data_IF_259910411235
#
_entry.id   IF_259910411235
#
_cell.length_a   1.000
_cell.length_b   1.000
_cell.length_c   1.000
_cell.angle_alpha   90.00
_cell.angle_beta   90.00
_cell.angle_gamma   90.00
#
_symmetry.space_group_name_H-M   'P 1'
#
loop_
_entity.id
_entity.type
_entity.pdbx_description
1 polymer ?
#
# COMPACT_ATOMS: atom_id res chain seq x y z
N UNK A 1 -40.72 21.03 -9.03
CA UNK A 1 -39.64 20.50 -8.38
C UNK A 1 -39.38 19.02 -9.38
N UNK A 2 -40.60 18.44 -9.88
CA UNK A 2 -40.69 17.64 -11.02
C UNK A 2 -39.73 17.30 -12.42
N UNK A 3 -40.21 18.20 -12.89
CA UNK A 3 -38.94 18.65 -14.03
C UNK A 3 -37.90 19.08 -14.37
N UNK A 4 -37.04 19.65 -13.81
CA UNK A 4 -35.41 19.42 -13.39
C UNK A 4 -34.79 18.15 -12.91
N UNK A 5 -36.12 17.01 -12.65
CA UNK A 5 -35.55 15.95 -12.72
C UNK A 5 -35.19 14.91 -13.93
N UNK A 6 -35.50 15.22 -15.02
CA UNK A 6 -35.03 14.63 -16.12
C UNK A 6 -33.79 15.65 -17.10
N UNK A 7 -34.04 17.02 -16.67
CA UNK A 7 -32.40 17.34 -17.49
C UNK A 7 -31.39 17.50 -17.12
N UNK A 8 -31.47 16.72 -15.42
CA UNK A 8 -29.63 16.51 -15.13
C UNK A 8 -29.26 17.95 -14.66
N UNK A 9 -28.10 17.57 -14.10
CA UNK A 9 -27.50 19.12 -13.93
C UNK A 9 -26.99 19.54 -14.80
N UNK A 10 -26.76 20.74 -14.84
CA UNK A 10 -26.47 22.54 -15.60
C UNK A 10 -24.65 22.06 -15.44
N UNK A 11 -24.04 22.38 -16.15
CA UNK A 11 -22.47 22.95 -16.04
C UNK A 11 -22.43 23.56 -14.81
N UNK A 12 -22.90 24.70 -14.24
CA UNK A 12 -22.74 25.71 -13.32
C UNK A 12 -23.30 25.09 -11.93
N UNK A 13 -23.77 23.97 -12.01
CA UNK A 13 -24.48 23.36 -10.59
C UNK A 13 -23.60 22.02 -10.66
N UNK A 14 -23.07 21.69 -12.12
CA UNK A 14 -22.04 20.58 -11.23
C UNK A 14 -20.57 20.95 -10.65
N UNK A 15 -20.50 22.18 -10.98
CA UNK A 15 -18.90 23.07 -10.43
C UNK A 15 -19.11 23.18 -8.88
N UNK A 16 -20.90 23.92 -8.67
CA UNK A 16 -21.04 24.06 -7.10
C UNK A 16 -21.27 22.55 -6.51
N UNK A 17 -21.40 21.74 -7.20
CA UNK A 17 -21.73 20.49 -6.45
C UNK A 17 -20.08 20.10 -5.92
N UNK A 18 -20.14 20.37 -6.75
CA UNK A 18 -18.35 19.86 -6.82
C UNK A 18 -17.51 20.29 -5.53
N UNK A 19 -17.59 21.75 -5.21
CA UNK A 19 -16.99 22.35 -4.27
C UNK A 19 -17.70 22.01 -3.32
N UNK A 20 -18.95 21.53 -3.17
CA UNK A 20 -19.35 21.55 -1.63
C UNK A 20 -19.24 19.92 -1.05
N UNK A 21 -19.27 19.27 -2.34
CA UNK A 21 -19.52 17.78 -1.94
C UNK A 21 -18.15 17.10 -2.22
N UNK A 22 -16.54 17.63 -3.23
CA UNK A 22 -15.51 17.18 -3.35
C UNK A 22 -15.85 16.37 -4.96
N UNK A 23 -14.91 15.81 -4.80
CA UNK A 23 -14.71 14.68 -6.64
C UNK A 23 -15.19 13.40 -5.73
N UNK A 24 -15.63 12.62 -6.78
CA UNK A 24 -15.82 11.10 -6.58
C UNK A 24 -14.81 10.63 -6.42
N UNK A 25 -13.52 10.34 -6.03
CA UNK A 25 -12.51 9.73 -5.13
C UNK A 25 -12.34 8.95 -4.06
N UNK A 26 -12.31 7.80 -4.17
CA UNK A 26 -12.08 7.20 -2.33
C UNK A 26 -10.43 8.11 -2.20
N UNK A 27 -10.26 8.53 -0.78
CA UNK A 27 -8.99 9.04 -0.98
C UNK A 27 -8.07 7.84 -0.30
N UNK A 28 -7.19 7.45 -1.14
CA UNK A 28 -6.37 5.74 -0.29
C UNK A 28 -5.54 6.99 0.50
N UNK A 29 -5.51 5.44 1.78
CA UNK A 29 -4.78 5.97 2.95
C UNK A 29 -3.09 6.99 2.90
N UNK A 30 -3.18 7.76 3.19
CA UNK A 30 -1.91 8.89 2.92
C UNK A 30 -0.74 7.92 3.32
N UNK A 31 -0.34 7.67 2.55
CA UNK A 31 1.31 7.16 2.40
C UNK A 31 2.12 7.50 3.01
N UNK A 32 3.01 6.89 4.23
CA UNK A 32 3.82 7.20 5.04
C UNK A 32 4.69 8.37 4.11
N UNK A 33 5.29 9.47 4.97
CA UNK A 33 5.82 10.29 4.47
C UNK A 33 7.22 9.80 3.99
N UNK A 34 7.91 10.18 2.52
CA UNK A 34 9.16 10.06 1.96
C UNK A 34 10.38 10.43 3.45
N UNK A 35 9.81 10.88 4.28
CA UNK A 35 11.03 11.01 5.27
C UNK A 35 10.67 9.88 6.65
N UNK A 36 9.36 9.61 6.84
CA UNK A 36 9.14 8.18 7.41
C UNK A 36 9.71 7.01 7.28
N UNK A 37 9.65 6.94 5.85
CA UNK A 37 10.03 5.65 5.02
C UNK A 37 11.48 5.67 5.08
N UNK A 38 12.47 6.73 4.63
CA UNK A 38 13.85 6.82 4.85
C UNK A 38 14.23 6.61 6.69
N UNK A 39 13.65 7.13 7.64
CA UNK A 39 14.15 6.80 9.20
C UNK A 39 14.15 5.53 9.50
N UNK A 40 12.55 4.77 8.67
CA UNK A 40 12.19 2.96 8.93
C UNK A 40 13.33 2.35 8.55
N UNK A 41 14.37 2.62 7.43
CA UNK A 41 15.10 1.72 7.15
C UNK A 41 16.67 2.10 8.13
N UNK A 42 16.55 2.92 9.09
CA UNK A 42 17.69 2.94 10.31
C UNK A 42 16.81 2.07 11.23
N UNK A 43 15.74 1.20 11.79
CA UNK A 43 15.40 0.70 12.38
C UNK A 43 15.69 -0.81 11.52
N UNK A 44 15.90 -1.12 10.19
CA UNK A 44 16.85 -2.57 9.99
C UNK A 44 17.84 -3.25 11.14
N UNK A 45 17.62 -4.00 11.65
CA UNK A 45 18.81 -4.66 12.19
C UNK A 45 19.88 -4.81 11.39
N UNK A 46 20.36 -4.89 10.18
CA UNK A 46 21.19 -5.08 9.96
C UNK A 46 22.10 -3.71 9.81
N UNK A 47 21.16 -2.57 9.09
CA UNK A 47 21.68 -1.10 9.18
C UNK A 47 22.20 -0.72 10.44
N UNK A 48 21.41 -1.17 11.78
CA UNK A 48 22.13 -0.90 13.17
C UNK A 48 23.30 -1.04 13.31
N UNK A 49 23.52 -2.65 12.83
CA UNK A 49 24.82 -3.61 12.56
C UNK A 49 26.04 -2.88 12.68
N UNK A 50 25.69 -2.46 10.94
CA UNK A 50 26.77 -1.70 10.16
C UNK A 50 26.67 -0.10 10.99
N UNK A 51 26.03 0.48 11.28
CA UNK A 51 26.19 1.71 12.12
C UNK A 51 26.84 1.66 13.63
N UNK A 52 26.63 0.88 14.36
CA UNK A 52 27.55 0.42 15.11
C UNK A 52 28.96 -0.10 14.33
N UNK A 53 29.07 -1.01 13.42
CA UNK A 53 30.81 -1.06 13.07
C UNK A 53 31.21 0.20 12.57
N UNK A 54 30.01 0.75 12.12
CA UNK A 54 31.07 2.00 11.58
C UNK A 54 31.33 3.34 12.67
N UNK A 55 30.65 3.21 13.32
CA UNK A 55 31.35 4.19 14.77
C UNK A 55 32.49 3.54 15.09
N UNK A 56 32.33 2.04 15.54
CA UNK A 56 34.02 1.15 16.03
C UNK A 56 34.98 1.67 15.18
N UNK A 57 34.92 1.67 13.64
CA UNK A 57 35.58 1.89 13.18
C UNK A 57 36.15 3.30 12.76
N UNK A 58 35.28 3.96 13.03
CA UNK A 58 35.71 5.63 13.23
C UNK A 58 35.83 5.86 14.25
N UNK A 59 36.26 5.16 15.31
CA UNK A 59 36.38 5.45 17.02
C UNK A 59 38.44 4.71 16.63
N UNK A 60 38.48 4.15 15.83
CA UNK A 60 39.81 3.16 15.45
C UNK A 60 40.38 4.39 14.22
N UNK A 61 39.93 4.78 13.73
CA UNK A 61 40.19 5.65 12.58
C UNK A 61 41.09 6.82 12.93
N UNK A 62 40.09 7.61 14.18
CA UNK A 62 40.38 8.82 15.30
C UNK A 62 42.52 8.12 15.85
N UNK A 63 42.84 7.05 16.09
CA UNK A 63 43.74 6.44 17.02
C UNK A 63 44.56 6.53 15.61
N UNK A 64 44.42 5.59 14.77
CA UNK A 64 45.44 5.02 13.58
C UNK A 64 45.52 6.06 12.61
N UNK A 65 44.61 7.41 12.30
CA UNK A 65 45.09 7.99 11.22
C UNK A 65 44.26 7.54 9.57
N UNK A 66 44.15 6.05 9.85
CA UNK A 66 43.46 4.75 8.65
C UNK A 66 42.20 5.72 8.70
N UNK A 67 41.35 6.31 7.30
CA UNK A 67 39.67 6.54 7.21
C UNK A 67 39.43 5.56 6.24
N UNK A 68 40.52 5.00 5.51
CA UNK A 68 39.60 4.44 4.25
C UNK A 68 38.84 3.18 4.27
N UNK A 69 38.60 2.74 5.90
CA UNK A 69 38.12 1.17 5.62
C UNK A 69 36.74 2.08 6.78
N UNK A 70 36.15 3.43 7.04
CA UNK A 70 35.37 3.71 7.75
C UNK A 70 34.67 4.72 6.48
N UNK A 71 34.95 5.01 5.55
CA UNK A 71 34.62 5.63 4.41
C UNK A 71 33.73 3.95 4.01
N UNK A 72 34.88 3.50 3.32
CA UNK A 72 33.80 1.77 2.82
C UNK A 72 32.50 1.76 3.34
N UNK A 73 32.50 1.56 4.76
CA UNK A 73 31.70 1.11 5.53
C UNK A 73 30.37 2.26 5.53
N UNK A 74 30.90 3.09 5.82
CA UNK A 74 30.03 4.21 5.56
C UNK A 74 29.35 4.21 4.14
N UNK A 75 29.93 4.31 2.48
CA UNK A 75 29.51 4.04 1.42
C UNK A 75 28.04 3.03 1.26
N UNK A 76 29.08 2.21 2.35
CA UNK A 76 28.03 0.51 1.63
C UNK A 76 26.53 1.25 3.10
N UNK A 77 26.44 1.30 3.76
CA UNK A 77 25.64 1.95 4.68
C UNK A 77 24.51 3.06 3.79
N UNK A 78 25.25 3.95 3.22
CA UNK A 78 24.90 4.39 2.57
C UNK A 78 24.44 4.37 0.95
N UNK A 79 24.71 3.29 0.24
CA UNK A 79 24.21 2.91 -1.04
C UNK A 79 23.40 1.97 -0.65
N UNK A 80 23.22 1.02 0.20
CA UNK A 80 22.30 -0.04 0.79
C UNK A 80 21.16 0.67 1.15
N UNK A 81 20.84 1.91 2.02
CA UNK A 81 20.09 2.49 2.22
C UNK A 81 19.30 3.12 0.82
N UNK A 82 20.03 3.73 0.42
CA UNK A 82 19.32 4.36 -0.89
C UNK A 82 18.57 3.61 -1.85
N UNK A 83 19.46 2.47 -2.21
CA UNK A 83 19.06 1.23 -3.33
C UNK A 83 17.35 0.54 -2.62
N UNK A 84 17.67 0.19 -1.18
CA UNK A 84 15.84 -0.14 -0.54
C UNK A 84 15.38 1.29 -0.89
N UNK A 85 15.24 2.75 0.00
CA UNK A 85 14.47 3.52 -0.41
C UNK A 85 13.76 3.82 -1.61
N UNK A 86 14.52 3.95 -2.79
CA UNK A 86 14.09 3.92 -4.05
C UNK A 86 13.00 2.81 -4.92
N UNK A 87 13.85 1.94 -4.66
CA UNK A 87 12.69 0.17 -4.61
C UNK A 87 11.52 0.91 -3.91
N UNK A 88 11.50 0.94 -2.42
CA UNK A 88 10.33 1.24 -2.38
C UNK A 88 9.57 2.55 -2.82
N UNK A 89 10.05 3.90 -2.81
CA UNK A 89 9.65 4.29 -3.70
C UNK A 89 9.02 4.00 -4.79
N UNK A 90 9.77 3.42 -5.61
CA UNK A 90 8.97 2.82 -6.88
C UNK A 90 7.52 2.04 -7.17
N UNK A 91 7.62 1.43 -5.91
CA UNK A 91 6.49 0.56 -5.12
C UNK A 91 5.23 0.87 -5.04
N UNK A 92 5.44 2.30 -4.47
CA UNK A 92 4.41 3.10 -3.78
C UNK A 92 3.59 3.63 -5.23
N UNK A 93 4.87 4.19 -6.25
CA UNK A 93 4.30 4.89 -7.43
C UNK A 93 3.72 4.24 -8.40
N UNK A 94 3.72 2.62 -8.40
CA UNK A 94 3.13 2.25 -9.71
C UNK A 94 2.16 1.97 -8.87
N UNK A 95 1.83 1.55 -7.65
CA UNK A 95 0.92 1.36 -6.27
C UNK A 95 -0.50 2.07 -6.54
N UNK A 96 0.22 3.59 -6.85
CA UNK A 96 -0.64 4.75 -7.22
C UNK A 96 -1.50 4.83 -7.87
N UNK A 97 -0.44 4.83 -9.08
CA UNK A 97 -1.02 4.63 -10.63
C UNK A 97 -2.01 3.47 -11.44
N UNK A 98 -1.64 2.02 -10.52
CA UNK A 98 -3.14 1.37 -10.45
C UNK A 98 -4.38 1.70 -10.07
N UNK A 99 -4.43 2.32 -9.07
CA UNK A 99 -5.66 2.82 -8.36
C UNK A 99 -6.43 3.92 -9.50
N UNK A 100 -5.19 4.98 -9.62
CA UNK A 100 -5.99 5.91 -10.67
C UNK A 100 -6.69 5.61 -12.37
N UNK A 101 -6.77 4.47 -12.68
CA UNK A 101 -6.48 3.62 -14.24
C UNK A 101 -7.98 3.37 -13.42
N UNK A 102 -8.64 2.92 -12.77
CA UNK A 102 -9.93 2.16 -12.32
C UNK A 102 -10.74 3.73 -11.57
N UNK A 103 -10.65 4.79 -11.81
CA UNK A 103 -11.29 6.01 -11.66
C UNK A 103 -11.44 6.85 -12.97
N UNK A 104 -11.21 6.19 -13.71
CA UNK A 104 -10.91 6.95 -15.26
C UNK A 104 -12.54 5.92 -15.88
N UNK A 105 -13.45 4.96 -15.85
CA UNK A 105 -14.28 4.53 -16.18
C UNK A 105 -15.23 5.02 -16.68
N UNK A 106 -15.98 5.33 -17.79
CA UNK A 106 -16.81 6.24 -17.98
C UNK A 106 -17.85 5.89 -18.23
N UNK A 107 -18.89 7.06 -17.55
CA UNK A 107 -20.07 6.76 -16.73
C UNK A 107 -20.92 7.25 -17.78
N UNK A 108 -22.23 6.91 -17.91
CA UNK A 108 -23.20 7.76 -18.37
C UNK A 108 -24.04 8.84 -17.79
N UNK A 109 -23.91 9.91 -17.60
CA UNK A 109 -24.80 10.67 -17.15
C UNK A 109 -25.86 11.93 -18.09
N UNK A 110 -26.85 12.34 -17.42
CA UNK A 110 -27.60 13.30 -17.87
C UNK A 110 -26.86 14.80 -17.30
N UNK A 111 -26.28 15.41 -18.50
CA UNK A 111 -26.43 16.82 -17.98
C UNK A 111 -26.78 18.37 -19.33
N UNK A 112 -27.32 18.77 -18.66
CA UNK A 112 -28.27 19.63 -19.51
C UNK A 112 -28.80 19.27 -20.53
N UNK A 113 -29.73 18.31 -20.11
CA UNK A 113 -30.47 17.76 -20.77
C UNK A 113 -30.06 16.39 -21.91
N UNK A 114 -28.53 16.71 -21.94
CA UNK A 114 -28.09 15.18 -23.06
C UNK A 114 -27.28 14.37 -22.34
N UNK A 115 -27.35 13.16 -22.54
CA UNK A 115 -26.77 12.01 -22.10
C UNK A 115 -25.16 12.04 -22.84
N UNK A 116 -24.35 12.03 -21.54
CA UNK A 116 -22.90 12.41 -21.54
C UNK A 116 -22.39 11.25 -20.89
N UNK A 117 -20.94 11.23 -21.59
CA UNK A 117 -19.86 10.01 -20.89
C UNK A 117 -19.25 11.24 -19.86
N UNK A 118 -19.08 10.83 -18.68
CA UNK A 118 -17.88 11.06 -17.58
C UNK A 118 -16.85 10.33 -16.97
N UNK A 119 -15.36 10.08 -17.16
CA UNK A 119 -14.99 9.54 -15.77
C UNK A 119 -15.78 9.28 -14.70
N UNK A 120 -15.77 8.39 -14.04
CA UNK A 120 -16.55 7.82 -12.88
C UNK A 120 -15.94 9.15 -11.67
N UNK A 121 -14.50 9.19 -11.39
CA UNK A 121 -13.98 10.27 -10.76
C UNK A 121 -14.71 12.31 -10.87
N UNK A 122 -15.18 12.26 -11.87
CA UNK A 122 -16.30 13.95 -12.41
C UNK A 122 -17.26 13.71 -11.69
N UNK A 123 -18.02 12.53 -11.47
CA UNK A 123 -19.50 12.20 -11.06
C UNK A 123 -19.50 12.88 -9.57
N UNK A 124 -20.74 13.89 -9.34
CA UNK A 124 -21.00 14.64 -8.42
C UNK A 124 -22.60 14.36 -7.68
N UNK A 125 -22.39 15.27 -6.54
CA UNK A 125 -23.87 14.85 -5.83
C UNK A 125 -24.53 15.38 -6.55
N UNK A 126 -26.05 14.95 -6.95
CA UNK A 126 -26.97 15.49 -7.50
C UNK A 126 -27.00 15.22 -9.43
N UNK A 127 -26.11 14.29 -9.40
CA UNK A 127 -26.15 14.20 -11.08
C UNK A 127 -27.27 12.98 -11.14
N UNK A 128 -27.61 13.02 -12.39
CA UNK A 128 -28.58 11.89 -12.85
C UNK A 128 -27.69 11.15 -13.66
N UNK A 129 -27.50 9.67 -13.01
CA UNK A 129 -26.75 8.35 -13.92
C UNK A 129 -27.46 7.74 -14.31
N UNK A 130 -27.42 6.78 -15.57
CA UNK A 130 -27.65 5.88 -15.98
C UNK A 130 -26.79 4.49 -15.57
N UNK A 131 -27.72 3.45 -15.67
CA UNK A 131 -26.62 2.07 -15.30
C UNK A 131 -27.84 0.94 -15.75
N UNK A 132 -26.75 0.39 -16.69
CA UNK A 132 -27.30 -0.94 -17.54
C UNK A 132 -26.80 -2.37 -17.15
N UNK A 133 -26.87 -3.06 -17.27
CA UNK A 133 -26.30 -4.62 -17.28
C UNK A 133 -24.95 -4.90 -17.43
N UNK A 134 -23.85 -5.31 -17.18
CA UNK A 134 -22.61 -5.18 -16.68
C UNK A 134 -22.18 -4.15 -16.10
N UNK A 135 -22.60 -3.04 -15.84
CA UNK A 135 -22.15 -1.75 -15.48
C UNK A 135 -22.18 -1.41 -13.91
N UNK A 136 -21.00 -0.62 -13.28
CA UNK A 136 -20.79 -0.81 -11.94
C UNK A 136 -21.63 0.43 -11.64
N UNK A 137 -22.28 0.41 -10.52
CA UNK A 137 -22.73 1.73 -10.19
C UNK A 137 -21.29 2.52 -9.53
N UNK A 138 -21.16 4.27 -9.84
CA UNK A 138 -20.39 5.07 -9.68
C UNK A 138 -20.25 5.53 -8.50
N UNK A 139 -21.18 5.73 -7.74
CA UNK A 139 -21.65 6.45 -6.57
C UNK A 139 -22.61 6.08 -5.57
N UNK A 140 -22.76 6.36 -4.42
CA UNK A 140 -24.14 5.98 -4.02
C UNK A 140 -25.31 6.65 -4.46
N UNK A 141 -26.19 6.55 -4.42
CA UNK A 141 -27.55 7.28 -4.54
C UNK A 141 -28.58 6.59 -4.93
N UNK A 142 -29.93 7.20 -4.67
CA UNK A 142 -31.67 6.73 -5.24
C UNK A 142 -31.80 6.61 -6.60
N UNK A 143 -32.45 5.64 -6.51
CA UNK A 143 -33.39 5.23 -7.65
C UNK A 143 -34.29 6.02 -8.21
N UNK A 144 -34.80 6.67 -9.31
CA UNK A 144 -35.68 7.07 -9.50
C UNK A 144 -36.43 6.69 -11.04
N UNK A 145 -36.14 5.52 -11.61
CA UNK A 145 -36.96 4.79 -12.80
C UNK A 145 -35.60 3.42 -12.35
N UNK A 146 -36.41 2.01 -12.44
CA UNK A 146 -35.88 1.12 -12.68
C UNK A 146 -36.53 0.41 -13.30
N UNK A 147 -36.08 -0.49 -14.24
CA UNK A 147 -36.74 -1.49 -14.81
C UNK A 147 -35.99 -3.18 -14.45
N UNK A 148 -37.01 -3.71 -14.34
CA UNK A 148 -36.51 -5.12 -14.15
C UNK A 148 -34.98 -5.30 -13.48
N UNK A 149 -34.75 -4.08 -12.32
CA UNK A 149 -33.55 -4.21 -12.13
C UNK A 149 -33.12 -5.00 -11.02
N UNK A 150 -31.69 -5.70 -11.42
CA UNK A 150 -31.13 -6.41 -10.38
C UNK A 150 -29.40 -6.29 -10.22
N UNK A 151 -29.01 -6.42 -9.01
CA UNK A 151 -28.12 -5.60 -8.65
C UNK A 151 -27.19 -6.59 -7.65
N UNK A 152 -25.72 -7.09 -7.60
CA UNK A 152 -24.79 -7.50 -7.17
C UNK A 152 -23.87 -7.05 -6.05
N UNK A 153 -24.83 -6.98 -4.69
CA UNK A 153 -24.12 -6.55 -3.47
C UNK A 153 -23.11 -7.23 -2.88
N UNK A 154 -22.88 -8.29 -3.41
CA UNK A 154 -21.88 -9.24 -2.31
C UNK A 154 -20.60 -8.43 -1.96
N UNK A 155 -20.09 -7.89 -2.53
CA UNK A 155 -18.89 -6.75 -2.00
C UNK A 155 -19.27 -6.40 -0.48
N UNK A 156 -20.83 -5.79 -0.71
CA UNK A 156 -20.89 -5.34 0.50
C UNK A 156 -21.68 -5.31 1.54
N UNK A 157 -22.69 -6.41 1.12
CA UNK A 157 -23.89 -7.28 2.00
C UNK A 157 -23.43 -8.58 2.22
N UNK A 158 -22.78 -9.43 0.64
CA UNK A 158 -22.69 -10.86 0.57
C UNK A 158 -23.89 -11.20 -0.33
N UNK A 159 -24.66 -10.75 -0.43
CA UNK A 159 -25.83 -10.74 -1.17
C UNK A 159 -25.59 -11.00 -3.32
N UNK A 160 -25.70 -11.90 -3.77
CA UNK A 160 -25.11 -11.61 -4.87
C UNK A 160 -26.24 -11.32 -6.01
N UNK A 161 -27.41 -11.36 -5.74
CA UNK A 161 -28.92 -10.47 -6.39
C UNK A 161 -29.72 -9.66 -5.25
N UNK A 162 -29.74 -8.68 -6.38
CA UNK A 162 -31.00 -7.98 -5.22
C UNK A 162 -31.53 -7.41 -6.25
N UNK A 163 -33.07 -7.57 -5.97
CA UNK A 163 -34.25 -6.48 -7.23
C UNK A 163 -34.41 -5.19 -6.22
N UNK A 164 -33.78 -4.47 -7.51
CA UNK A 164 -33.73 -2.55 -7.00
C UNK A 164 -35.28 -2.11 -7.66
N UNK A 165 -35.97 -1.61 -7.19
CA UNK A 165 -37.55 -0.94 -7.47
C UNK A 165 -37.56 0.81 -7.40
N UNK A 166 -38.66 1.48 -7.25
CA UNK A 166 -38.94 2.38 -6.88
C UNK A 166 -40.39 2.45 -6.60
N UNK A 167 -40.93 1.16 -6.75
CA UNK A 167 -42.47 1.16 -5.79
C UNK A 167 -42.42 0.87 -4.67
N UNK A 168 -42.89 1.43 -3.89
CA UNK A 168 -42.95 1.10 -2.34
C UNK A 168 -43.71 -0.02 -2.32
N UNK A 169 -44.23 -0.66 -2.81
CA UNK A 169 -45.15 -2.11 -1.93
C UNK A 169 -44.66 -3.01 -2.89
N UNK A 170 -43.09 -2.77 -3.18
CA UNK A 170 -42.35 -4.53 -3.58
C UNK A 170 -40.85 -4.14 -2.60
N UNK A 171 -40.89 -2.86 -1.67
CA UNK A 171 -39.92 -2.79 -0.85
C UNK A 171 -40.01 -3.85 -0.07
N UNK A 172 -38.43 -4.58 0.22
CA UNK A 172 -38.18 -5.69 1.12
C UNK A 172 -37.55 -4.94 2.45
N UNK A 173 -38.15 -5.35 3.08
CA UNK A 173 -38.28 -4.83 4.45
C UNK A 173 -37.30 -5.52 5.70
N UNK A 174 -36.47 -6.60 5.48
CA UNK A 174 -35.41 -7.37 6.01
C UNK A 174 -34.15 -7.45 4.94
N UNK A 175 -33.75 -6.21 3.66
CA UNK A 175 -33.17 -5.78 3.31
C UNK A 175 -32.00 -4.74 3.82
N UNK A 176 -31.07 -5.46 3.95
CA UNK A 176 -30.05 -4.61 4.74
C UNK A 176 -29.78 -2.93 4.40
N UNK A 177 -29.95 -2.96 2.73
CA UNK A 177 -30.12 -1.32 2.55
C UNK A 177 -31.42 -1.15 1.51
N UNK A 178 -32.34 -0.04 1.77
CA UNK A 178 -33.09 -0.03 0.48
C UNK A 178 -33.43 -0.35 -0.53
N UNK A 179 -34.87 -0.79 -1.33
CA UNK A 179 -34.80 -1.12 -2.27
C UNK A 179 -34.66 -0.23 -3.55
N UNK A 180 -34.60 1.08 -3.13
CA UNK A 180 -34.52 2.06 -4.14
C UNK A 180 -32.72 2.71 -3.99
N UNK A 181 -32.23 2.49 -3.28
CA UNK A 181 -30.80 2.25 -2.53
C UNK A 181 -29.75 2.01 -3.85
N UNK A 182 -28.43 2.53 -4.73
CA UNK A 182 -27.80 2.01 -5.54
C UNK A 182 -26.67 2.78 -4.49
N UNK A 183 -25.62 1.78 -4.65
CA UNK A 183 -24.16 1.58 -3.40
C UNK A 183 -22.91 1.64 -4.60
N UNK A 184 -22.36 2.37 -4.57
CA UNK A 184 -21.10 2.82 -5.19
C UNK A 184 -20.42 1.34 -5.15
N UNK A 185 -19.79 0.79 -6.39
CA UNK A 185 -19.22 -1.07 -6.60
C UNK A 185 -19.85 -1.85 -6.38
N UNK A 186 -21.21 -2.08 -6.28
CA UNK A 186 -21.84 -2.72 -6.99
C UNK A 186 -22.28 -3.04 -8.40
N UNK A 187 -22.62 -4.49 -8.71
CA UNK A 187 -22.69 -4.18 -10.70
C UNK A 187 -24.06 -4.84 -11.20
N UNK A 188 -24.64 -3.87 -11.83
CA UNK A 188 -25.67 -4.71 -12.43
C UNK A 188 -25.72 -5.89 -13.03
N UNK A 189 -26.80 -6.94 -12.84
CA UNK A 189 -26.43 -7.91 -13.24
C UNK A 189 -27.82 -8.18 -14.68
N UNK A 190 -28.94 -7.81 -14.54
CA UNK A 190 -29.88 -7.35 -15.03
C UNK A 190 -30.66 -5.87 -15.09
N UNK A 191 -31.44 -5.46 -16.13
CA UNK A 191 -32.39 -4.73 -16.68
C UNK A 191 -31.59 -3.13 -16.50
N UNK A 192 -31.87 -2.07 -15.93
CA UNK A 192 -31.67 -0.87 -15.99
C UNK A 192 -31.91 0.18 -14.71
N UNK A 193 -31.52 1.28 -14.91
CA UNK A 193 -31.56 2.44 -13.45
C UNK A 193 -31.40 3.81 -14.29
N UNK A 194 -32.25 4.61 -13.52
CA UNK A 194 -31.24 5.83 -13.91
C UNK A 194 -31.61 6.11 -12.11
N UNK A 195 -30.07 6.68 -11.48
CA UNK A 195 -30.61 7.40 -9.59
C UNK A 195 -29.96 8.70 -10.12
N UNK A 196 -30.58 9.42 -8.90
CA UNK A 196 -29.54 10.78 -8.46
C UNK A 196 -28.43 10.10 -7.31
N UNK A 197 -27.53 10.78 -7.79
CA UNK A 197 -26.29 10.96 -6.85
C UNK A 197 -26.33 11.91 -5.23
N UNK A 198 -26.25 10.54 -4.92
CA UNK A 198 -26.58 11.30 -3.18
C UNK A 198 -25.02 11.60 -1.98
N UNK A 199 -24.29 10.79 -2.47
CA UNK A 199 -22.75 10.55 -1.76
C UNK A 199 -21.93 10.02 -2.90
N UNK A 200 -20.59 10.92 -3.11
CA UNK A 200 -19.89 10.36 -3.62
C UNK A 200 -18.16 9.98 -2.53
N UNK A 201 -17.44 9.68 -3.18
CA UNK A 201 -16.00 9.24 -2.39
C UNK A 201 -16.41 8.69 -1.63
N UNK A 202 -15.31 9.15 -0.18
CA UNK A 202 -15.16 9.03 1.30
C UNK A 202 -16.58 8.79 1.94
N UNK A 203 -17.71 9.29 1.47
CA UNK A 203 -18.75 9.77 2.11
C UNK A 203 -19.59 8.50 1.50
N UNK A 204 -19.24 7.50 0.61
CA UNK A 204 -20.00 6.30 -0.19
C UNK A 204 -19.86 5.51 1.19
N UNK A 205 -20.82 3.88 1.35
CA UNK A 205 -20.62 3.51 2.17
C UNK A 205 -19.50 2.30 1.85
N UNK A 206 -19.09 1.89 0.37
CA UNK A 206 -17.80 1.62 -0.09
C UNK A 206 -16.77 2.64 0.17
N UNK A 207 -17.03 3.67 0.62
CA UNK A 207 -15.98 4.31 0.74
C UNK A 207 -15.75 4.30 2.58
N UNK A 208 -16.55 4.41 3.07
CA UNK A 208 -16.97 4.16 4.61
C UNK A 208 -16.09 2.48 5.31
N UNK A 209 -16.54 1.76 4.29
CA UNK A 209 -16.43 0.47 4.07
C UNK A 209 -14.81 0.47 4.08
N UNK A 210 -13.55 0.79 2.87
CA UNK A 210 -12.61 1.09 2.72
C UNK A 210 -12.02 1.74 3.94
N UNK A 211 -12.26 2.84 4.50
CA UNK A 211 -11.88 3.63 5.70
C UNK A 211 -11.39 2.74 6.85
N UNK A 212 -12.62 1.66 7.26
CA UNK A 212 -12.66 0.92 8.41
C UNK A 212 -11.60 -0.48 8.06
N UNK A 213 -11.88 -0.93 6.85
CA UNK A 213 -11.15 -1.92 6.62
C UNK A 213 -9.48 -1.74 6.32
N UNK A 214 -9.18 -0.43 6.59
CA UNK A 214 -7.92 0.61 6.17
C UNK A 214 -7.23 0.15 7.83
N UNK A 215 -8.12 -0.24 8.67
CA UNK A 215 -8.11 0.09 9.78
C UNK A 215 -7.90 -1.53 10.70
N UNK A 216 -8.51 -1.96 10.06
CA UNK A 216 -7.94 -3.92 10.30
C UNK A 216 -7.03 -4.56 9.08
N UNK A 217 -5.84 -4.60 9.80
CA UNK A 217 -4.59 -5.18 9.44
C UNK A 217 -4.53 -5.41 8.34
N UNK A 218 -3.54 -5.35 7.41
CA UNK A 218 -2.97 -5.99 6.43
C UNK A 218 -2.78 -7.61 6.63
N UNK A 219 -3.46 -8.21 6.45
CA UNK A 219 -3.04 -9.72 7.06
C UNK A 219 -2.15 -10.07 5.71
N UNK A 220 -0.66 -10.06 5.86
CA UNK A 220 0.59 -10.80 5.11
C UNK A 220 -0.37 -12.14 4.41
N UNK A 221 -0.19 -12.35 2.83
CA UNK A 221 -0.49 -13.46 2.28
C UNK A 221 0.06 -14.93 3.03
N UNK A 222 -0.50 -16.18 2.66
CA UNK A 222 0.36 -17.43 2.85
C UNK A 222 1.67 -17.41 2.30
N UNK A 223 2.07 -16.69 1.31
CA UNK A 223 3.01 -16.99 0.10
C UNK A 223 4.03 -16.22 1.22
N UNK A 224 3.33 -14.36 1.54
CA UNK A 224 4.28 -13.79 2.29
C UNK A 224 4.83 -14.34 3.41
N UNK A 225 4.00 -15.12 4.42
CA UNK A 225 4.46 -15.78 5.42
C UNK A 225 5.08 -16.91 5.92
N UNK A 226 4.88 -17.49 4.24
CA UNK A 226 6.44 -18.65 4.49
C UNK A 226 7.16 -18.15 3.99
N UNK A 227 7.44 -17.23 3.29
CA UNK A 227 8.87 -16.13 2.20
C UNK A 227 9.62 -15.80 3.66
N UNK A 228 8.78 -14.90 4.68
CA UNK A 228 9.14 -14.62 5.95
C UNK A 228 9.64 -15.36 7.10
N UNK A 229 8.78 -16.48 6.91
CA UNK A 229 9.88 -17.84 7.72
C UNK A 229 10.82 -18.39 7.22
N UNK A 230 10.80 -18.27 5.89
CA UNK A 230 12.09 -18.85 5.37
C UNK A 230 13.36 -18.12 5.20
N UNK A 231 13.24 -16.83 5.56
CA UNK A 231 14.17 -15.73 5.54
C UNK A 231 14.86 -15.37 6.94
N UNK A 232 14.02 -15.52 7.69
CA UNK A 232 14.42 -15.61 9.12
C UNK A 232 15.19 -16.79 9.65
N UNK A 233 14.82 -18.29 9.06
CA UNK A 233 15.60 -19.69 9.45
C UNK A 233 16.69 -19.09 8.91
N UNK A 234 17.20 -18.69 7.40
CA UNK A 234 18.55 -18.42 6.83
C UNK A 234 18.95 -17.18 7.82
N UNK A 235 18.54 -16.47 8.06
CA UNK A 235 19.10 -15.12 8.77
C UNK A 235 19.39 -15.86 9.86
N UNK A 236 18.81 -16.77 10.82
CA UNK A 236 19.31 -17.29 11.80
C UNK A 236 20.81 -18.29 11.74
N UNK A 237 20.51 -19.13 10.47
CA UNK A 237 21.94 -19.87 10.39
C UNK A 237 22.91 -19.08 10.05
N UNK A 238 22.60 -18.22 9.27
CA UNK A 238 23.72 -17.31 8.82
C UNK A 238 24.37 -16.72 9.90
N UNK A 239 23.88 -15.85 11.08
CA UNK A 239 24.24 -15.33 12.21
C UNK A 239 24.94 -16.56 13.03
N UNK A 240 24.15 -17.72 12.95
CA UNK A 240 25.15 -18.65 13.99
C UNK A 240 26.21 -19.31 13.12
N UNK A 241 26.43 -19.17 12.25
CA UNK A 241 27.71 -19.43 11.34
C UNK A 241 29.01 -18.14 11.22
N UNK A 242 28.25 -16.94 11.28
CA UNK A 242 29.06 -15.57 11.84
C UNK A 242 29.64 -15.81 13.06
N UNK A 243 28.98 -15.99 14.33
CA UNK A 243 29.21 -16.22 15.48
C UNK A 243 30.30 -17.31 15.14
N UNK A 244 30.18 -18.48 14.97
CA UNK A 244 31.05 -19.78 14.58
C UNK A 244 32.39 -19.46 14.33
N UNK A 245 32.64 -18.77 12.95
CA UNK A 245 33.77 -18.07 12.50
C UNK A 245 34.02 -16.50 13.35
N UNK A 246 33.39 -15.87 13.36
CA UNK A 246 34.04 -14.87 14.73
C UNK A 246 34.29 -15.95 16.17
N UNK A 247 34.45 -16.75 16.47
CA UNK A 247 35.25 -17.33 17.72
C UNK A 247 36.10 -18.37 17.20
N UNK A 248 36.00 -18.64 15.82
CA UNK A 248 37.41 -19.27 15.70
C UNK A 248 38.12 -18.83 15.04
N UNK A 249 37.99 -17.52 14.58
CA UNK A 249 39.20 -16.65 14.27
C UNK A 249 40.00 -15.71 15.85
N UNK A 250 38.85 -15.28 16.55
CA UNK A 250 39.61 -14.78 18.04
C UNK A 250 40.23 -16.28 18.32
N UNK A 251 39.91 -17.72 18.45
CA UNK A 251 40.75 -18.08 19.01
C UNK A 251 42.08 -18.89 17.80
N UNK A 252 42.00 -18.46 17.00
CA UNK A 252 43.50 -18.54 15.89
C UNK A 252 44.31 -17.41 16.62
N UNK A 253 43.51 -16.46 16.80
CA UNK A 253 44.34 -14.92 17.09
C UNK A 253 45.08 -15.10 18.45
N UNK A 254 44.28 -15.54 19.50
CA UNK A 254 44.40 -16.14 20.76
C UNK A 254 45.72 -17.01 20.92
N UNK A 255 45.26 -17.85 20.11
CA UNK A 255 46.70 -19.02 20.44
C UNK A 255 47.71 -18.47 19.04
N UNK A 256 47.33 -17.62 18.20
CA UNK A 256 48.85 -17.12 17.06
C UNK A 256 49.63 -16.11 18.38
N UNK A 257 49.32 -15.50 19.28
CA UNK A 257 49.93 -14.82 20.53
C UNK A 257 49.39 -13.10 19.37
N UNK A 258 48.83 -13.18 18.36
CA UNK A 258 48.32 -11.77 18.25
C UNK A 258 48.07 -10.69 18.47
N UNK A 259 46.96 -11.47 20.22
CA UNK A 259 46.43 -10.59 20.88
C UNK A 259 47.43 -10.63 22.21
N UNK A 260 48.41 -10.82 22.04
CA UNK A 260 49.32 -11.33 23.72
C UNK A 260 50.58 -10.06 23.12
N UNK A 261 50.54 -9.04 22.36
CA UNK A 261 51.89 -8.38 21.93
C UNK A 261 51.70 -6.81 22.82
N UNK A 262 51.09 -7.10 24.15
CA UNK A 262 51.21 -6.04 25.05
C UNK A 262 51.03 -4.34 24.33
N UNK A 263 50.35 -4.07 22.61
CA UNK A 263 49.97 -2.94 22.35
C UNK A 263 48.19 -2.91 22.15
N UNK A 264 48.15 -2.32 23.11
CA UNK A 264 46.61 -1.96 23.00
C UNK A 264 45.82 -1.63 21.29
N UNK A 265 46.79 -0.92 20.60
CA UNK A 265 46.32 -0.48 19.60
C UNK A 265 46.21 -1.36 18.35
N UNK A 266 46.94 -2.43 18.56
CA UNK A 266 47.30 -3.87 17.46
C UNK A 266 46.39 -4.91 18.18
N UNK A 267 46.39 -4.82 19.25
CA UNK A 267 45.03 -5.84 19.68
C UNK A 267 43.27 -5.28 19.35
N UNK A 268 43.06 -4.17 19.24
CA UNK A 268 42.04 -3.08 19.39
C UNK A 268 41.87 -3.73 17.46
N UNK A 269 42.71 -3.36 16.60
CA UNK A 269 42.67 -3.02 15.10
C UNK A 269 42.59 -4.65 15.24
N UNK A 270 42.89 -5.79 15.50
CA UNK A 270 42.22 -7.36 15.00
C UNK A 270 41.39 -7.67 15.60
N UNK A 271 40.82 -7.46 16.52
CA UNK A 271 39.46 -7.24 17.04
C UNK A 271 38.45 -6.67 16.42
N UNK A 272 38.63 -5.68 15.75
CA UNK A 272 38.30 -5.36 15.25
C UNK A 272 37.85 -5.60 13.73
N UNK A 273 38.67 -5.97 12.75
CA UNK A 273 39.06 -6.24 11.75
C UNK A 273 37.88 -7.87 11.71
N UNK A 274 38.43 -8.45 12.64
CA UNK A 274 37.54 -10.18 13.14
C UNK A 274 35.96 -9.63 13.17
N UNK A 275 36.14 -8.34 13.89
CA UNK A 275 34.14 -8.60 13.79
C UNK A 275 33.70 -7.74 12.74
N UNK A 276 34.83 -7.01 11.84
CA UNK A 276 34.47 -6.45 10.93
C UNK A 276 33.93 -7.81 10.12
N UNK A 277 34.53 -8.81 9.78
CA UNK A 277 34.61 -9.60 8.79
C UNK A 277 33.23 -10.49 9.09
N UNK A 278 33.06 -10.83 10.73
CA UNK A 278 31.41 -11.26 10.69
C UNK A 278 30.71 -10.74 10.68
N UNK A 279 30.73 -9.58 10.56
CA UNK A 279 28.92 -8.38 10.53
C UNK A 279 29.44 -8.47 8.93
N UNK A 280 30.27 -8.63 8.06
CA UNK A 280 30.47 -8.62 6.21
C UNK A 280 29.22 -9.91 5.96
N UNK A 281 29.72 -11.05 6.95
CA UNK A 281 29.32 -12.43 6.46
C UNK A 281 27.71 -12.53 6.73
N UNK A 282 27.38 -11.82 8.34
CA UNK A 282 25.53 -11.91 8.58
C UNK A 282 25.01 -10.89 7.33
N UNK A 283 25.51 -9.30 6.77
CA UNK A 283 24.84 -9.22 5.82
C UNK A 283 24.85 -10.05 4.57
N UNK A 284 26.11 -10.58 3.97
CA UNK A 284 25.69 -11.61 2.95
C UNK A 284 24.96 -12.46 3.13
N UNK A 285 24.59 -12.95 4.50
CA UNK A 285 23.79 -14.12 4.87
C UNK A 285 21.79 -14.04 4.45
N UNK A 286 22.26 -12.47 4.95
CA UNK A 286 20.48 -12.33 4.72
C UNK A 286 19.81 -11.69 3.33
N UNK A 287 19.08 -12.76 3.34
CA UNK A 287 18.21 -12.41 1.62
C UNK A 287 17.49 -11.39 1.83
N UNK A 288 17.46 -10.04 2.15
CA UNK A 288 16.69 -8.57 1.23
C UNK A 288 15.99 -8.68 0.27
N UNK A 289 16.09 -9.15 -0.62
CA UNK A 289 15.24 -9.28 -2.17
C UNK A 289 14.18 -10.28 -1.75
N UNK A 290 14.04 -11.13 -0.82
CA UNK A 290 12.49 -12.18 -1.19
C UNK A 290 11.64 -11.80 -0.89
N UNK A 291 11.38 -11.14 0.21
CA UNK A 291 10.03 -10.45 0.67
C UNK A 291 9.50 -9.41 -0.18
N UNK A 292 10.84 -8.99 -1.17
CA UNK A 292 10.52 -7.49 -1.93
C UNK A 292 9.65 -8.50 -3.43
N UNK A 293 10.54 -9.38 -3.71
CA UNK A 293 10.07 -9.92 -4.77
C UNK A 293 8.65 -10.32 -5.14
N UNK A 294 8.34 -10.40 -4.05
CA UNK A 294 7.10 -11.23 -3.71
C UNK A 294 5.83 -10.46 -3.82
N UNK A 295 6.34 -8.86 -3.07
CA UNK A 295 5.48 -7.56 -3.28
C UNK A 295 5.16 -7.87 -4.88
N UNK A 296 6.59 -7.49 -5.82
CA UNK A 296 6.25 -7.37 -7.49
C UNK A 296 5.52 -8.70 -7.91
N UNK A 297 5.72 -9.25 -7.68
CA UNK A 297 5.13 -10.77 -8.09
C UNK A 297 3.20 -10.66 -8.13
N UNK A 298 2.89 -10.21 -6.56
CA UNK A 298 1.56 -10.78 -6.94
C UNK A 298 0.78 -9.21 -7.49
N UNK A 299 1.58 -7.91 -7.99
CA UNK A 299 0.61 -6.94 -8.49
C UNK A 299 0.68 -7.17 -10.05
N UNK A 300 1.01 -8.44 -10.36
CA UNK A 300 1.00 -8.50 -11.94
C UNK A 300 0.21 -9.55 -12.56
N UNK A 301 -0.55 -10.49 -11.29
CA UNK A 301 -1.43 -11.69 -11.01
C UNK A 301 -3.10 -10.39 -11.11
#
# INVERSE_FOLDING_TARGET
MKEHQHRGLTSAQVEESRRLHGDNLITPRKGDSAWKLFAEKFRDPIIQVLLVAALLSLAMAFIDGEFLETIGIICAIVLATCVGFFFELDAMRRFKRLNLVNDDIPVKVVRDGEMTEVPRRDVVVGDLVYVENGETVPADGKLVKAVSLKINESTLTGEPEVDKTTDECFFDAEATYPSDALLRGTTVVDGYGEMIVEAVGDRTEAGRVTEQSSIASEEPTPLYKQLTRLSRMIGKIGIAVSIAIFVAMLAKAYLGGELSTGDWVQTSKELLRIFMVSVALIVMAVPEGLPMSCLLYTSDA
#
